data_IF_264737224061
#
_entry.id   IF_264737224061
#
_cell.length_a   1.000
_cell.length_b   1.000
_cell.length_c   1.000
_cell.angle_alpha   90.00
_cell.angle_beta   90.00
_cell.angle_gamma   90.00
#
_symmetry.space_group_name_H-M   'P 1'
#
loop_
_entity.id
_entity.type
_entity.pdbx_description
1 polymer ?
#
# COMPACT_ATOMS: atom_id res chain seq x y z
N UNK A 1 -7.04 9.77 -32.73
CA UNK A 1 -7.79 9.24 -31.37
C UNK A 1 -6.62 8.66 -30.63
N UNK A 2 -5.75 9.09 -29.92
CA UNK A 2 -4.97 8.40 -28.96
C UNK A 2 -5.43 8.08 -27.34
N UNK A 3 -5.79 6.38 -27.05
CA UNK A 3 -6.85 6.29 -26.23
C UNK A 3 -5.57 6.27 -24.81
N UNK A 4 -5.95 6.88 -23.94
CA UNK A 4 -5.44 7.48 -22.77
C UNK A 4 -5.78 6.31 -21.94
N UNK A 5 -5.16 4.97 -21.89
CA UNK A 5 -4.72 4.14 -21.24
C UNK A 5 -4.37 4.54 -19.65
N UNK A 6 -5.70 5.10 -18.77
CA UNK A 6 -5.20 4.57 -17.27
C UNK A 6 -4.77 3.42 -16.77
N UNK A 7 -3.28 3.46 -16.36
CA UNK A 7 -2.83 1.95 -15.61
C UNK A 7 -3.21 2.49 -14.36
N UNK A 8 -3.81 1.34 -14.23
CA UNK A 8 -4.42 0.93 -12.57
C UNK A 8 -3.33 0.41 -11.89
N UNK A 9 -2.99 0.78 -10.85
CA UNK A 9 -1.97 -0.45 -9.62
C UNK A 9 -2.10 -1.77 -9.85
N UNK A 10 -3.45 -2.37 -10.31
CA UNK A 10 -3.35 -3.73 -10.92
C UNK A 10 -2.29 -4.07 -12.01
N UNK A 11 -2.15 -3.44 -12.95
CA UNK A 11 -1.83 -3.62 -14.18
C UNK A 11 -0.29 -2.72 -14.23
N UNK A 12 0.32 -2.21 -13.22
CA UNK A 12 1.57 -1.30 -13.24
C UNK A 12 2.39 -2.62 -12.72
N UNK A 13 3.39 -3.20 -13.38
CA UNK A 13 4.53 -3.76 -13.06
C UNK A 13 5.51 -4.08 -12.00
N UNK A 14 5.00 -2.44 -11.55
CA UNK A 14 6.06 -2.19 -10.25
C UNK A 14 5.00 -2.17 -8.55
N UNK A 15 4.11 -3.46 -8.91
CA UNK A 15 3.21 -3.07 -7.76
C UNK A 15 2.61 -4.78 -7.86
N UNK A 16 2.33 -5.08 -6.70
CA UNK A 16 2.38 -6.75 -6.37
C UNK A 16 1.24 -6.78 -5.51
N UNK A 17 -0.07 -7.75 -5.59
CA UNK A 17 -1.03 -8.03 -5.22
C UNK A 17 -0.79 -8.58 -3.64
N UNK A 18 -0.94 -8.00 -2.42
CA UNK A 18 -0.84 -8.70 -0.95
C UNK A 18 -2.33 -8.90 -0.64
N UNK A 19 -2.27 -10.10 -0.18
CA UNK A 19 -4.06 -10.54 0.12
C UNK A 19 -3.82 -11.19 1.36
N UNK A 20 -4.49 -11.81 2.31
CA UNK A 20 -4.84 -11.93 3.66
C UNK A 20 -5.95 -11.54 4.14
N UNK A 21 -6.54 -12.91 5.42
CA UNK A 21 -7.73 -13.04 6.14
C UNK A 21 -7.43 -11.86 7.69
N UNK A 22 -8.44 -11.04 7.53
CA UNK A 22 -8.54 -10.19 9.27
C UNK A 22 -9.80 -10.12 9.96
N UNK A 23 -9.84 -9.70 11.27
CA UNK A 23 -11.06 -9.97 11.60
C UNK A 23 -11.92 -8.37 10.81
N UNK A 24 -13.43 -9.20 11.03
CA UNK A 24 -14.17 -8.11 9.93
C UNK A 24 -14.35 -6.89 10.79
N UNK A 25 -14.03 -6.61 12.45
CA UNK A 25 -14.14 -5.38 12.68
C UNK A 25 -12.52 -4.42 12.29
N UNK A 26 -11.75 -5.14 12.30
CA UNK A 26 -10.62 -4.43 12.47
C UNK A 26 -10.41 -4.20 10.52
N UNK A 27 -11.04 -4.71 9.53
CA UNK A 27 -11.10 -4.58 8.21
C UNK A 27 -11.76 -3.19 8.52
N UNK A 28 -13.53 -3.35 9.16
CA UNK A 28 -14.03 -2.25 8.75
C UNK A 28 -13.18 -0.77 9.64
N UNK A 29 -12.87 -1.06 10.55
CA UNK A 29 -12.12 0.60 11.49
C UNK A 29 -10.87 0.71 10.29
N UNK A 30 -10.43 -0.24 9.47
CA UNK A 30 -9.35 0.54 9.02
C UNK A 30 -9.93 1.11 7.61
N UNK A 31 -11.22 0.76 6.92
CA UNK A 31 -11.48 1.92 5.99
C UNK A 31 -12.49 2.64 6.39
N UNK A 32 -12.93 3.03 7.71
CA UNK A 32 -12.96 4.12 8.18
C UNK A 32 -11.79 5.16 8.20
N UNK A 33 -10.93 4.69 9.12
CA UNK A 33 -9.60 5.51 9.53
C UNK A 33 -9.08 5.87 7.34
N UNK A 34 -9.06 5.31 6.85
CA UNK A 34 -8.41 5.66 5.48
C UNK A 34 -9.45 6.73 5.05
N UNK A 35 -10.72 6.44 5.23
CA UNK A 35 -11.93 7.42 4.57
C UNK A 35 -12.06 9.06 5.23
N UNK A 36 -11.65 8.95 6.40
CA UNK A 36 -11.34 9.92 7.30
C UNK A 36 -10.17 10.67 7.16
N UNK A 37 -9.09 10.07 6.88
CA UNK A 37 -7.54 10.45 6.16
C UNK A 37 -7.88 10.93 4.35
N UNK A 38 -8.63 10.44 3.69
CA UNK A 38 -8.91 11.11 2.60
C UNK A 38 -7.82 10.62 1.57
N UNK A 39 -7.42 9.11 2.14
CA UNK A 39 -6.13 8.17 1.41
C UNK A 39 -6.56 6.57 0.68
N UNK A 40 -5.91 6.38 -0.14
CA UNK A 40 -6.46 4.70 -0.74
C UNK A 40 -6.33 3.60 0.36
N UNK A 41 -7.24 3.11 0.14
CA UNK A 41 -6.33 1.63 1.18
C UNK A 41 -5.14 0.83 0.80
N UNK A 42 -4.82 1.32 -0.17
CA UNK A 42 -3.17 0.73 -0.58
C UNK A 42 -2.18 1.58 -0.73
N UNK A 43 -2.31 2.85 -0.12
CA UNK A 43 -1.07 3.97 0.71
C UNK A 43 -1.77 3.24 1.73
N UNK A 44 -2.78 3.27 2.75
CA UNK A 44 -2.56 2.87 4.15
C UNK A 44 -2.10 1.35 4.37
N UNK A 45 -2.43 0.97 3.40
CA UNK A 45 -1.63 -0.63 3.18
C UNK A 45 -0.45 -0.41 3.00
N UNK A 46 0.54 0.08 2.26
CA UNK A 46 1.90 0.24 2.05
C UNK A 46 2.07 0.92 3.31
N UNK A 47 1.91 1.94 3.90
CA UNK A 47 2.90 2.50 4.98
C UNK A 47 2.78 1.48 6.08
N UNK A 48 1.44 0.88 6.59
CA UNK A 48 1.47 -0.37 7.56
C UNK A 48 2.57 -1.55 7.50
N UNK A 49 2.40 -1.89 5.82
CA UNK A 49 3.65 -2.82 5.90
C UNK A 49 5.12 -2.28 5.80
N UNK A 50 5.68 -1.33 5.71
CA UNK A 50 6.80 -0.69 5.93
C UNK A 50 6.92 -0.15 6.99
N UNK A 51 5.83 -0.07 8.28
CA UNK A 51 6.68 -0.40 9.99
C UNK A 51 6.10 -1.31 10.11
N UNK A 52 5.68 -2.65 9.60
CA UNK A 52 5.65 -4.09 9.86
C UNK A 52 7.00 -4.50 9.78
N UNK A 53 7.44 -4.28 8.62
CA UNK A 53 8.95 -4.60 8.03
C UNK A 53 9.94 -4.09 9.22
N UNK A 54 10.00 -2.87 9.24
CA UNK A 54 10.73 -1.89 10.38
C UNK A 54 10.97 -2.47 11.95
N UNK A 55 10.02 -3.40 12.28
CA UNK A 55 9.71 -3.19 13.31
C UNK A 55 10.21 -4.67 14.01
N UNK A 56 10.04 -5.88 13.43
CA UNK A 56 10.63 -6.80 12.84
C UNK A 56 11.54 -7.11 12.78
N UNK A 57 12.32 -6.75 11.31
CA UNK A 57 13.20 -6.56 10.36
C UNK A 57 14.05 -5.52 9.93
N UNK A 58 14.83 -4.70 11.08
CA UNK A 58 15.33 -3.72 10.57
C UNK A 58 16.50 -4.14 9.32
N UNK A 59 16.85 -4.68 8.50
CA UNK A 59 17.53 -5.45 7.67
C UNK A 59 17.02 -5.55 6.16
N UNK A 60 15.63 -5.70 6.50
CA UNK A 60 14.90 -5.52 5.10
C UNK A 60 14.47 -3.98 4.77
N UNK A 61 14.64 -3.31 5.89
CA UNK A 61 14.39 -1.22 5.58
C UNK A 61 16.13 -1.07 4.59
N UNK A 62 15.80 -1.09 3.33
CA UNK A 62 16.63 -0.20 2.49
C UNK A 62 16.98 -0.64 1.50
N UNK A 63 16.02 0.26 0.29
CA UNK A 63 17.01 0.94 -0.95
C UNK A 63 16.04 2.00 -1.68
N UNK A 64 15.99 2.79 -2.11
CA UNK A 64 15.23 3.29 -2.92
C UNK A 64 15.18 5.26 -3.27
N UNK A 65 16.64 5.83 -2.37
CA UNK A 65 16.57 7.11 -2.93
C UNK A 65 17.48 7.24 -3.99
N UNK A 66 16.92 7.30 -4.95
CA UNK A 66 17.72 8.08 -6.48
C UNK A 66 18.46 9.31 -6.05
N UNK A 67 19.76 9.42 -6.59
CA UNK A 67 20.35 10.70 -5.96
C UNK A 67 19.75 11.73 -7.04
N UNK A 68 19.42 13.19 -6.53
CA UNK A 68 20.11 14.26 -7.61
C UNK A 68 20.88 14.59 -7.20
#
# INVERSE_FOLDING_TARGET
MTKVSVVTKRDDPNYSQVSGYVPKDLARRFRIACTSKEISQSEALEEALEQWLEKDNPSLTKKGKGKE
#
